data_IF_209095024553
#
_entry.id   IF_209095024553
#
_cell.length_a   1.000
_cell.length_b   1.000
_cell.length_c   1.000
_cell.angle_alpha   90.00
_cell.angle_beta   90.00
_cell.angle_gamma   90.00
#
_symmetry.space_group_name_H-M   'P 1'
#
loop_
_entity.id
_entity.type
_entity.pdbx_description
1 polymer ?
#
# COMPACT_ATOMS: atom_id res chain seq x y z
N UNK A 1 21.54 21.00 -1.36
CA UNK A 1 20.86 20.28 -0.31
C UNK A 1 20.28 20.91 0.59
N UNK A 2 20.35 22.29 1.01
CA UNK A 2 19.35 23.11 2.13
C UNK A 2 17.78 22.90 1.81
N UNK A 3 17.66 23.36 0.08
CA UNK A 3 16.23 23.24 -0.06
C UNK A 3 15.13 22.06 0.18
N UNK A 4 16.02 20.97 0.11
CA UNK A 4 15.37 19.19 0.21
C UNK A 4 15.20 19.09 1.61
N UNK A 5 15.79 19.43 2.43
CA UNK A 5 15.96 19.46 4.27
C UNK A 5 14.65 20.50 4.37
N UNK A 6 14.71 21.81 3.66
CA UNK A 6 13.49 22.55 4.10
C UNK A 6 11.79 21.79 3.71
N UNK A 7 12.20 21.61 2.26
CA UNK A 7 11.03 20.76 2.36
C UNK A 7 10.40 19.58 2.90
N UNK A 8 11.47 18.75 3.63
CA UNK A 8 11.00 17.59 4.44
C UNK A 8 10.63 17.91 5.72
N UNK A 9 11.29 19.35 6.32
CA UNK A 9 11.19 19.39 7.90
C UNK A 9 9.82 20.84 7.78
N UNK A 10 9.54 21.63 6.29
CA UNK A 10 8.20 21.99 6.63
C UNK A 10 7.21 21.00 5.90
N UNK A 11 7.13 20.00 5.25
CA UNK A 11 6.48 18.57 5.05
C UNK A 11 5.50 18.07 6.34
N UNK A 12 7.10 17.98 7.21
CA UNK A 12 6.51 16.99 8.71
C UNK A 12 5.81 18.14 9.24
N UNK A 13 6.20 19.15 9.14
CA UNK A 13 5.66 20.04 10.17
C UNK A 13 3.70 20.48 10.13
N UNK A 14 3.61 20.32 8.28
CA UNK A 14 2.44 20.08 8.31
C UNK A 14 1.78 18.92 8.68
N UNK A 15 2.25 17.84 8.22
CA UNK A 15 1.53 16.43 8.28
C UNK A 15 1.37 16.63 10.43
N UNK A 16 2.18 17.14 10.87
CA UNK A 16 2.28 16.97 12.53
C UNK A 16 0.58 18.03 12.43
N UNK A 17 0.71 19.26 11.88
CA UNK A 17 -0.76 19.54 11.85
C UNK A 17 -2.54 19.22 11.65
N UNK A 18 -2.05 17.84 10.88
CA UNK A 18 -3.08 17.48 10.35
C UNK A 18 -3.22 15.63 10.85
N UNK A 19 -2.43 15.76 12.01
CA UNK A 19 -3.17 14.62 12.58
C UNK A 19 -4.23 14.07 12.83
N UNK A 20 -4.83 14.81 13.21
CA UNK A 20 -6.14 14.19 13.18
C UNK A 20 -7.07 13.49 12.64
N UNK A 21 -6.74 14.06 11.09
CA UNK A 21 -7.42 13.21 9.92
C UNK A 21 -6.28 11.89 9.70
N UNK A 22 -4.86 12.23 9.90
CA UNK A 22 -4.26 11.23 9.89
C UNK A 22 -4.53 9.98 10.56
N UNK A 23 -5.42 10.30 11.93
CA UNK A 23 -5.34 9.29 13.24
C UNK A 23 -6.91 9.09 12.41
N UNK A 24 -8.32 9.17 11.63
CA UNK A 24 -9.31 9.20 11.21
C UNK A 24 -9.14 8.17 10.21
N UNK A 25 -7.90 8.36 9.41
CA UNK A 25 -7.68 7.57 8.19
C UNK A 25 -6.98 5.90 8.93
N UNK A 26 -6.41 5.92 9.46
CA UNK A 26 -5.41 5.26 10.46
C UNK A 26 -6.88 4.20 11.06
N UNK A 27 -8.00 5.09 11.47
CA UNK A 27 -8.77 3.91 12.88
C UNK A 27 -9.61 3.69 11.85
N UNK A 28 -10.43 3.87 10.90
CA UNK A 28 -10.98 3.46 9.33
C UNK A 28 -10.70 1.89 9.07
N UNK A 29 -9.01 2.69 8.37
CA UNK A 29 -8.71 1.38 7.88
C UNK A 29 -7.96 0.09 8.53
N UNK A 30 -7.55 0.30 10.02
CA UNK A 30 -7.95 -0.36 11.10
C UNK A 30 -9.60 -1.89 11.36
N UNK A 31 -10.33 -0.66 11.46
CA UNK A 31 -11.77 -1.38 11.67
C UNK A 31 -11.79 -2.05 10.35
N UNK A 32 -11.95 -1.63 9.46
CA UNK A 32 -12.09 -2.22 8.01
C UNK A 32 -10.98 -3.65 7.62
N UNK A 33 -9.94 -3.88 7.99
CA UNK A 33 -8.62 -4.74 8.15
C UNK A 33 -9.01 -5.75 9.11
N UNK A 34 -10.08 -5.53 10.72
CA UNK A 34 -10.29 -5.57 11.56
C UNK A 34 -11.55 -6.43 11.35
N UNK A 35 -12.30 -6.34 10.44
CA UNK A 35 -13.90 -7.03 10.37
C UNK A 35 -12.84 -8.09 9.31
N UNK A 36 -12.03 -7.37 8.07
CA UNK A 36 -11.62 -9.04 7.31
C UNK A 36 -11.06 -10.09 7.89
N UNK A 37 -10.27 -9.55 9.43
CA UNK A 37 -8.86 -10.40 9.20
C UNK A 37 -9.90 -11.56 10.35
N UNK A 38 -11.24 -11.11 11.37
CA UNK A 38 -11.93 -11.71 11.96
C UNK A 38 -12.60 -13.00 11.18
N UNK A 39 -13.36 -12.45 10.22
CA UNK A 39 -13.68 -13.19 9.21
C UNK A 39 -12.88 -14.14 8.61
N UNK A 40 -11.60 -13.91 8.49
CA UNK A 40 -10.70 -15.05 7.68
C UNK A 40 -10.24 -15.91 9.02
N UNK A 41 -10.05 -15.51 10.45
CA UNK A 41 -9.75 -16.26 11.25
C UNK A 41 -10.69 -17.79 11.48
N UNK A 42 -12.12 -16.64 11.72
CA UNK A 42 -13.22 -18.12 11.31
C UNK A 42 -12.66 -19.22 10.63
N UNK A 43 -12.70 -18.47 9.37
CA UNK A 43 -12.53 -19.17 8.20
C UNK A 43 -11.48 -20.64 8.25
N UNK A 44 -10.62 -20.20 8.40
CA UNK A 44 -9.35 -20.85 8.82
C UNK A 44 -9.60 -21.73 9.93
N UNK A 45 -10.07 -21.01 11.10
CA UNK A 45 -10.40 -22.06 12.30
C UNK A 45 -11.55 -23.08 11.85
N UNK A 46 -12.67 -23.00 11.09
CA UNK A 46 -13.50 -23.63 10.61
C UNK A 46 -12.88 -25.24 10.23
N UNK A 47 -11.87 -24.58 9.14
CA UNK A 47 -11.23 -25.09 8.00
C UNK A 47 -10.36 -26.36 8.57
N UNK A 48 -9.51 -26.10 9.94
CA UNK A 48 -8.09 -26.89 10.76
C UNK A 48 -9.15 -27.26 11.38
N UNK A 49 -9.68 -27.28 12.05
CA UNK A 49 -10.96 -27.84 13.60
C UNK A 49 -9.60 -27.60 14.43
N UNK A 50 -10.06 -28.70 15.25
CA UNK A 50 -9.17 -29.12 16.54
C UNK A 50 -7.74 -29.99 16.31
N UNK A 51 -7.43 -29.68 14.75
CA UNK A 51 -6.12 -30.80 14.11
C UNK A 51 -5.24 -30.01 14.98
N UNK A 52 -4.15 -31.58 15.45
CA UNK A 52 -2.54 -31.04 16.19
C UNK A 52 -1.78 -30.31 14.58
N UNK A 53 -2.43 -29.93 13.34
CA UNK A 53 -1.55 -29.15 12.50
C UNK A 53 -0.89 -27.73 12.92
N UNK A 54 -2.29 -27.29 13.94
CA UNK A 54 -2.03 -25.77 14.40
C UNK A 54 -0.93 -25.69 14.89
N UNK A 55 -0.25 -26.85 15.78
CA UNK A 55 0.74 -26.83 16.86
C UNK A 55 2.28 -26.96 15.97
N UNK A 56 2.00 -27.60 15.14
CA UNK A 56 3.32 -27.68 14.09
C UNK A 56 3.38 -26.56 12.96
N UNK A 57 2.22 -25.98 12.51
CA UNK A 57 2.79 -24.75 12.34
C UNK A 57 3.05 -23.05 13.00
N UNK A 58 3.12 -23.35 14.35
CA UNK A 58 3.37 -22.64 14.97
C UNK A 58 4.75 -22.41 15.34
N UNK A 59 5.79 -23.56 15.12
CA UNK A 59 7.31 -23.30 14.93
C UNK A 59 7.64 -23.39 14.02
N UNK A 60 7.59 -23.68 12.68
CA UNK A 60 7.98 -23.57 11.64
C UNK A 60 7.40 -23.63 10.47
N UNK A 61 7.40 -22.53 9.74
CA UNK A 61 7.45 -22.37 8.47
C UNK A 61 7.18 -23.47 7.27
N UNK A 62 6.53 -24.27 7.37
CA UNK A 62 6.76 -26.24 6.85
C UNK A 62 6.28 -25.59 5.38
N UNK A 63 6.48 -25.89 4.26
CA UNK A 63 5.91 -25.25 2.96
C UNK A 63 5.54 -27.01 2.73
N UNK A 64 5.72 -28.21 3.11
CA UNK A 64 5.17 -29.68 2.97
C UNK A 64 3.94 -29.93 3.55
N UNK A 65 3.65 -28.72 4.82
CA UNK A 65 2.55 -29.06 5.34
C UNK A 65 1.45 -28.21 4.85
N UNK A 66 1.47 -27.52 4.10
CA UNK A 66 0.34 -26.82 3.06
C UNK A 66 0.00 -27.50 1.87
N UNK A 67 0.89 -28.38 1.70
CA UNK A 67 0.99 -29.59 0.04
C UNK A 67 -0.29 -30.92 0.72
N UNK A 68 0.26 -31.04 1.92
CA UNK A 68 -0.54 -32.37 2.84
C UNK A 68 -1.67 -32.02 3.34
N UNK A 69 -2.00 -30.58 3.62
CA UNK A 69 -3.55 -30.06 3.59
C UNK A 69 -4.30 -30.06 3.04
N UNK A 70 -4.04 -30.46 1.58
CA UNK A 70 -5.06 -30.81 0.72
C UNK A 70 -6.41 -30.09 0.29
N UNK A 71 -7.40 -31.03 -0.03
CA UNK A 71 -8.65 -29.96 -0.62
C UNK A 71 -9.39 -28.71 0.61
N UNK A 72 -8.88 -29.21 1.43
CA UNK A 72 -9.81 -28.61 2.56
C UNK A 72 -9.35 -27.06 3.06
N UNK A 73 -8.11 -26.91 2.74
CA UNK A 73 -7.25 -25.98 3.03
C UNK A 73 -7.55 -24.99 2.17
N UNK A 74 -7.60 -25.43 0.57
CA UNK A 74 -7.45 -24.97 -0.54
C UNK A 74 -9.35 -24.70 -0.55
N UNK A 75 -9.85 -24.67 -0.27
CA UNK A 75 -11.79 -24.54 0.06
C UNK A 75 -11.56 -23.49 0.85
N UNK A 76 -10.98 -23.46 2.19
CA UNK A 76 -10.90 -22.44 3.40
C UNK A 76 -10.15 -21.37 2.90
N UNK A 77 -9.22 -21.52 2.25
CA UNK A 77 -8.81 -19.87 1.31
C UNK A 77 -9.61 -19.30 0.15
N UNK A 78 -9.93 -20.08 -0.66
CA UNK A 78 -10.87 -19.08 -1.61
C UNK A 78 -11.72 -18.96 -0.66
N UNK A 79 -12.85 -19.71 -0.42
CA UNK A 79 -14.16 -18.71 0.32
C UNK A 79 -13.20 -17.60 1.56
N UNK A 80 -12.22 -18.15 1.82
CA UNK A 80 -12.03 -16.60 2.96
C UNK A 80 -11.85 -15.53 1.49
N UNK A 81 -10.99 -16.00 0.32
CA UNK A 81 -10.71 -15.07 -0.54
C UNK A 81 -12.07 -14.45 -0.94
N UNK A 82 -13.00 -15.33 -1.02
CA UNK A 82 -14.49 -14.33 -1.49
C UNK A 82 -14.81 -13.19 -1.26
N UNK A 83 -14.84 -12.68 0.19
CA UNK A 83 -14.87 -10.98 0.33
C UNK A 83 -14.05 -10.22 0.16
N UNK A 84 -13.03 -10.30 -1.08
CA UNK A 84 -11.57 -9.74 -0.82
C UNK A 84 -11.75 -8.72 -2.24
N UNK A 85 -12.63 -8.88 -3.36
CA UNK A 85 -12.95 -8.42 -3.99
C UNK A 85 -13.85 -7.00 -3.57
N UNK A 86 -15.01 -7.02 -2.59
CA UNK A 86 -14.98 -6.28 -2.00
C UNK A 86 -14.69 -5.29 -1.17
N UNK A 87 -14.25 -6.12 -0.19
CA UNK A 87 -13.31 -5.06 0.74
C UNK A 87 -12.59 -4.11 0.32
N UNK A 88 -11.88 -4.57 -1.42
CA UNK A 88 -10.75 -3.81 -2.07
C UNK A 88 -11.95 -2.97 -2.69
N UNK A 89 -12.80 -2.75 -3.24
CA UNK A 89 -13.36 -1.85 -3.56
C UNK A 89 -13.84 -0.98 -2.65
N UNK A 90 -14.10 -0.94 -1.24
CA UNK A 90 -14.48 0.07 -0.17
C UNK A 90 -13.29 0.47 0.23
N UNK A 91 -11.93 -0.22 0.49
CA UNK A 91 -10.99 0.59 0.70
C UNK A 91 -10.34 1.32 -0.46
N UNK A 92 -10.47 1.22 -1.53
CA UNK A 92 -10.30 1.92 -2.98
C UNK A 92 -11.46 3.04 -2.77
N UNK A 93 -12.55 3.25 -2.46
CA UNK A 93 -13.15 4.50 -2.78
C UNK A 93 -12.85 5.11 -1.32
N UNK A 94 -12.68 4.76 -0.39
CA UNK A 94 -12.53 4.99 0.80
C UNK A 94 -10.90 5.75 0.64
N UNK A 95 -9.79 5.49 -0.02
CA UNK A 95 -8.87 5.63 -0.15
C UNK A 95 -8.88 7.36 -0.89
N UNK A 96 -9.61 6.92 -1.90
CA UNK A 96 -9.69 8.53 -2.88
C UNK A 96 -10.61 9.67 -1.62
N UNK A 97 -11.48 9.27 -0.90
CA UNK A 97 -12.34 10.10 -0.32
C UNK A 97 -11.30 10.81 0.84
N UNK A 98 -10.54 10.03 1.46
CA UNK A 98 -9.90 10.28 2.70
C UNK A 98 -8.66 11.43 2.11
N UNK A 99 -8.02 10.79 1.21
CA UNK A 99 -6.90 11.25 0.31
C UNK A 99 -7.55 13.06 -0.66
N UNK A 100 -8.66 12.73 -1.04
CA UNK A 100 -9.14 14.14 -0.89
C UNK A 100 -9.56 15.04 0.21
N UNK A 101 -10.12 14.82 1.38
CA UNK A 101 -10.12 15.61 2.38
C UNK A 101 -8.63 16.05 2.86
N UNK A 102 -7.42 15.19 2.95
CA UNK A 102 -6.19 15.25 3.61
C UNK A 102 -5.77 16.39 2.74
N UNK A 103 -5.54 16.35 1.44
CA UNK A 103 -4.80 17.67 0.34
C UNK A 103 -5.25 18.57 0.80
N UNK A 104 -6.59 18.61 0.78
CA UNK A 104 -7.47 19.81 0.69
C UNK A 104 -7.11 20.91 1.95
N UNK A 105 -7.32 20.26 3.16
CA UNK A 105 -6.76 20.81 4.58
C UNK A 105 -5.59 21.14 4.05
N UNK A 106 -4.59 19.96 3.77
CA UNK A 106 -3.21 20.24 4.31
C UNK A 106 -2.55 21.76 3.22
N UNK A 107 -3.31 22.35 2.44
CA UNK A 107 -3.45 23.30 1.82
C UNK A 107 -3.83 24.60 1.94
N UNK A 108 -4.62 24.44 3.25
CA UNK A 108 -5.36 25.15 4.05
C UNK A 108 -4.05 26.47 5.01
N UNK A 109 -2.69 27.15 4.79
CA UNK A 109 -1.43 27.01 5.50
C UNK A 109 -2.11 28.00 6.71
N UNK A 110 -3.09 28.05 7.07
CA UNK A 110 -3.53 29.03 8.86
C UNK A 110 -4.65 28.90 9.10
N UNK A 111 -5.21 27.82 8.86
CA UNK A 111 -6.72 27.33 9.55
C UNK A 111 -6.44 26.10 10.51
N UNK A 112 -7.23 25.72 11.80
CA UNK A 112 -7.21 24.62 12.14
C UNK A 112 -7.98 24.08 12.03
N UNK A 113 -6.85 22.70 11.77
CA UNK A 113 -8.06 21.63 10.92
C UNK A 113 -9.51 21.27 11.92
N UNK A 114 -10.34 21.27 11.04
CA UNK A 114 -11.82 21.18 11.25
C UNK A 114 -12.28 19.63 10.90
N UNK A 115 -12.53 19.10 11.41
CA UNK A 115 -13.05 17.63 10.62
C UNK A 115 -14.29 17.65 10.08
N UNK A 116 -15.67 18.25 10.02
CA UNK A 116 -16.68 18.93 8.81
C UNK A 116 -16.27 19.48 7.74
N UNK A 117 -14.52 20.32 7.65
CA UNK A 117 -13.85 20.40 6.46
C UNK A 117 -13.67 19.56 5.49
N UNK A 118 -12.97 18.62 6.55
CA UNK A 118 -12.28 17.29 5.95
C UNK A 118 -13.52 16.59 5.34
N UNK A 119 -14.63 15.69 5.81
CA UNK A 119 -15.23 15.09 5.33
C UNK A 119 -16.11 15.68 3.83
N UNK A 120 -16.62 17.01 4.37
CA UNK A 120 -16.99 17.72 3.44
C UNK A 120 -16.49 17.91 2.12
N UNK A 121 -14.79 18.32 2.40
CA UNK A 121 -13.91 18.53 1.23
C UNK A 121 -13.46 16.87 0.65
N UNK A 122 -13.66 15.91 1.41
CA UNK A 122 -13.67 14.65 0.64
C UNK A 122 -14.85 14.39 0.10
N UNK A 123 -16.28 14.73 0.57
CA UNK A 123 -16.97 14.39 -0.84
C UNK A 123 -17.13 15.59 -1.91
N UNK A 124 -17.25 16.60 -1.56
CA UNK A 124 -17.11 17.32 -3.04
C UNK A 124 -16.35 17.16 -3.78
N UNK A 125 -15.07 16.82 -3.96
CA UNK A 125 -13.96 16.28 -4.60
C UNK A 125 -13.46 15.32 -4.76
N UNK A 126 -14.94 14.18 -4.20
CA UNK A 126 -14.97 12.52 -4.12
C UNK A 126 -14.23 11.76 -6.05
N UNK A 127 -15.00 12.03 -6.71
CA UNK A 127 -14.96 11.73 -7.85
C UNK A 127 -13.83 12.33 -8.88
N UNK A 128 -13.17 12.83 -8.46
CA UNK A 128 -11.72 13.71 -9.13
C UNK A 128 -10.69 12.99 -8.47
N UNK A 129 -11.13 13.06 -7.16
CA UNK A 129 -9.78 11.98 -6.91
C UNK A 129 -9.60 10.51 -7.05
N UNK A 130 -11.12 9.77 -7.20
CA UNK A 130 -11.57 8.14 -7.42
C UNK A 130 -10.92 8.52 -8.83
N UNK A 131 -11.10 9.36 -10.04
CA UNK A 131 -10.39 9.44 -11.08
C UNK A 131 -8.76 9.64 -10.78
N UNK A 132 -8.30 9.85 -10.37
CA UNK A 132 -7.03 10.04 -10.21
C UNK A 132 -6.45 8.60 -9.50
N UNK A 133 -6.82 8.44 -8.54
CA UNK A 133 -6.52 7.04 -7.93
C UNK A 133 -7.09 5.64 -9.18
N UNK A 134 -7.84 5.87 -9.62
CA UNK A 134 -8.39 4.63 -10.57
C UNK A 134 -7.45 4.79 -11.51
N UNK A 135 -7.07 5.47 -12.47
CA UNK A 135 -5.79 5.56 -13.38
C UNK A 135 -4.18 5.62 -13.06
N UNK A 136 -3.72 5.98 -11.61
CA UNK A 136 -3.18 5.51 -11.22
C UNK A 136 -2.87 4.15 -10.99
N UNK A 137 -3.78 3.55 -10.36
CA UNK A 137 -3.87 1.93 -10.16
C UNK A 137 -4.26 1.15 -11.39
N UNK A 138 -4.24 2.00 -12.39
CA UNK A 138 -4.07 1.61 -13.71
C UNK A 138 -2.73 1.10 -14.15
N UNK A 139 -1.87 1.91 -14.01
CA UNK A 139 -0.52 2.22 -14.30
C UNK A 139 0.53 1.48 -13.61
N UNK A 140 -0.41 1.19 -11.89
CA UNK A 140 0.71 0.43 -11.33
C UNK A 140 0.15 -1.67 -11.45
N UNK A 141 -0.81 -1.72 -11.91
CA UNK A 141 -1.42 -3.01 -12.41
C UNK A 141 -0.52 -3.08 -13.80
N UNK A 142 -0.88 -2.68 -14.75
CA UNK A 142 0.51 -2.60 -15.83
C UNK A 142 1.75 -2.85 -15.26
N UNK A 143 2.47 -2.42 -14.53
CA UNK A 143 3.93 -2.11 -14.24
C UNK A 143 4.07 -3.55 -13.24
N UNK A 144 2.88 -4.39 -12.80
CA UNK A 144 2.76 -5.24 -11.62
C UNK A 144 2.83 -6.67 -12.79
N UNK A 145 2.26 -6.32 -14.44
CA UNK A 145 1.72 -7.27 -14.98
C UNK A 145 3.06 -7.32 -16.06
N UNK A 146 4.06 -6.31 -16.80
CA UNK A 146 5.17 -6.21 -17.40
C UNK A 146 6.14 -6.82 -15.98
N UNK A 147 6.54 -6.33 -14.61
CA UNK A 147 7.15 -7.48 -13.81
C UNK A 147 6.88 -9.26 -13.43
N UNK A 148 5.71 -9.45 -13.62
CA UNK A 148 5.28 -10.61 -13.62
C UNK A 148 5.74 -11.56 -14.59
N UNK A 149 5.43 -11.04 -15.90
CA UNK A 149 5.90 -11.67 -17.07
C UNK A 149 7.83 -11.33 -17.50
N UNK A 150 8.51 -10.49 -16.94
CA UNK A 150 9.64 -10.37 -17.01
C UNK A 150 10.54 -11.60 -16.56
N UNK A 151 9.64 -11.98 -14.67
CA UNK A 151 10.18 -12.66 -13.89
C UNK A 151 9.78 -14.47 -14.16
N UNK A 152 9.00 -14.43 -15.23
CA UNK A 152 8.21 -15.82 -16.08
C UNK A 152 8.93 -15.98 -16.80
N UNK A 153 9.36 -15.63 -17.59
CA UNK A 153 10.46 -14.98 -19.03
C UNK A 153 12.24 -15.85 -18.42
N UNK A 154 12.84 -14.94 -16.80
CA UNK A 154 13.83 -15.31 -16.44
C UNK A 154 13.46 -17.07 -15.71
N UNK A 155 12.38 -16.96 -15.23
CA UNK A 155 12.48 -18.49 -14.58
C UNK A 155 12.79 -19.25 -15.62
N UNK A 156 11.97 -19.09 -17.13
CA UNK A 156 11.83 -20.21 -18.31
C UNK A 156 13.51 -20.19 -19.19
N UNK A 157 14.20 -19.01 -19.10
CA UNK A 157 15.58 -19.17 -18.87
C UNK A 157 17.19 -19.65 -18.06
N UNK A 158 16.10 -19.73 -16.88
CA UNK A 158 17.26 -20.35 -15.87
C UNK A 158 17.06 -21.80 -16.31
N UNK A 159 16.12 -22.69 -17.03
CA UNK A 159 16.09 -24.18 -17.00
C UNK A 159 16.71 -24.55 -18.50
N UNK A 160 16.94 -23.56 -19.25
CA UNK A 160 17.48 -23.51 -20.57
C UNK A 160 19.49 -23.43 -20.29
N UNK A 161 19.66 -22.12 -19.63
CA UNK A 161 20.71 -21.86 -19.80
C UNK A 161 21.46 -21.74 -18.63
N UNK A 162 21.47 -21.17 -17.35
CA UNK A 162 22.00 -21.70 -15.91
C UNK A 162 20.95 -21.02 -15.06
N UNK A 163 21.02 -21.65 -13.71
CA UNK A 163 20.21 -21.03 -12.84
C UNK A 163 20.74 -19.58 -12.02
N UNK A 164 21.92 -19.17 -12.37
CA UNK A 164 22.72 -18.00 -12.18
C UNK A 164 22.20 -16.84 -13.16
N UNK A 165 22.10 -17.14 -14.73
CA UNK A 165 21.65 -16.16 -15.66
C UNK A 165 20.37 -15.76 -14.79
N UNK A 166 19.40 -17.14 -15.17
CA UNK A 166 17.85 -16.72 -14.48
C UNK A 166 17.95 -15.55 -12.90
N UNK A 167 18.48 -16.04 -12.23
CA UNK A 167 18.50 -15.31 -10.65
C UNK A 167 18.93 -13.91 -11.47
N UNK A 168 20.20 -13.65 -12.09
CA UNK A 168 20.71 -12.45 -12.21
C UNK A 168 19.52 -11.30 -13.06
N UNK A 169 18.99 -12.01 -14.14
CA UNK A 169 17.39 -11.56 -14.54
C UNK A 169 16.16 -11.32 -14.01
N UNK A 170 15.87 -12.27 -12.71
CA UNK A 170 14.75 -11.88 -11.42
C UNK A 170 15.12 -10.89 -10.97
N UNK A 171 16.11 -10.39 -10.22
CA UNK A 171 16.87 -9.51 -9.47
C UNK A 171 17.03 -8.21 -10.27
N UNK A 172 17.26 -8.12 -11.82
CA UNK A 172 17.09 -6.85 -12.34
C UNK A 172 15.72 -6.32 -13.20
N UNK A 173 15.14 -7.15 -13.23
CA UNK A 173 13.48 -7.24 -13.15
C UNK A 173 12.90 -6.70 -11.26
N UNK A 174 13.46 -7.28 -10.61
CA UNK A 174 12.88 -6.42 -9.80
C UNK A 174 13.25 -5.21 -9.50
N UNK A 175 14.67 -5.03 -9.44
CA UNK A 175 15.46 -3.45 -9.13
C UNK A 175 14.53 -2.40 -10.22
N UNK A 176 14.22 -2.86 -11.81
CA UNK A 176 13.51 -2.38 -12.23
C UNK A 176 12.09 -2.23 -11.96
N UNK A 177 11.27 -2.78 -11.16
CA UNK A 177 9.92 -2.34 -10.80
C UNK A 177 10.07 -1.23 -9.62
N UNK A 178 11.36 -1.71 -8.72
CA UNK A 178 11.65 -0.90 -7.36
C UNK A 178 11.85 0.67 -7.89
N UNK A 179 12.25 0.42 -9.56
CA UNK A 179 13.06 1.72 -9.62
C UNK A 179 11.24 2.64 -10.44
N UNK A 180 10.73 2.06 -10.84
CA UNK A 180 9.58 2.58 -11.64
C UNK A 180 8.70 2.73 -10.87
N UNK A 181 8.22 2.45 -10.01
CA UNK A 181 7.33 2.15 -8.85
C UNK A 181 7.14 3.29 -8.06
N UNK A 182 8.34 4.01 -7.45
CA UNK A 182 8.06 5.48 -6.73
C UNK A 182 7.64 6.48 -7.71
N UNK A 183 8.19 6.68 -8.91
CA UNK A 183 7.94 7.47 -10.09
C UNK A 183 6.36 7.57 -10.26
N UNK A 184 5.61 6.33 -10.54
CA UNK A 184 4.31 6.50 -10.58
C UNK A 184 3.76 7.50 -9.06
N UNK A 185 4.05 6.46 -8.02
CA UNK A 185 3.54 7.28 -6.74
C UNK A 185 3.43 8.37 -6.63
N UNK A 186 4.99 9.02 -6.87
CA UNK A 186 5.28 10.47 -7.16
C UNK A 186 4.31 11.58 -7.54
N UNK A 187 4.17 10.87 -8.94
CA UNK A 187 3.00 11.28 -10.01
C UNK A 187 1.41 11.37 -9.30
N UNK A 188 1.37 10.54 -8.53
CA UNK A 188 0.18 10.36 -7.90
C UNK A 188 -0.42 11.64 -6.63
N UNK A 189 0.66 11.92 -6.17
CA UNK A 189 0.94 12.33 -4.83
C UNK A 189 1.22 14.05 -5.65
N UNK A 190 1.74 14.30 -6.79
CA UNK A 190 1.64 15.34 -7.69
C UNK A 190 0.12 15.43 -7.98
N UNK A 191 -0.11 14.82 -8.67
CA UNK A 191 -2.13 15.33 -9.62
C UNK A 191 -3.07 15.03 -8.14
N UNK A 192 -2.88 14.68 -7.13
CA UNK A 192 -3.60 15.13 -5.85
C UNK A 192 -2.84 16.35 -5.47
N UNK A 193 -2.21 16.48 -5.28
CA UNK A 193 -1.99 18.17 -4.76
C UNK A 193 -2.24 19.61 -5.82
N UNK A 194 -2.10 18.82 -7.07
CA UNK A 194 -2.49 19.60 -8.11
C UNK A 194 -4.44 19.81 -7.92
N UNK A 195 -4.82 18.76 -7.87
CA UNK A 195 -6.61 18.60 -7.88
C UNK A 195 -6.91 18.89 -6.50
N UNK A 196 -6.26 19.06 -5.28
CA UNK A 196 -6.38 20.19 -4.30
C UNK A 196 -6.66 21.70 -4.76
N UNK A 197 -5.51 21.99 -5.46
CA UNK A 197 -5.63 23.34 -5.69
C UNK A 197 -6.39 23.97 -6.98
N UNK A 198 -6.96 23.01 -7.51
CA UNK A 198 -7.60 23.75 -8.97
C UNK A 198 -8.88 23.38 -7.88
N UNK A 199 -10.32 24.31 -8.74
CA UNK A 199 -11.54 23.78 -9.08
C UNK A 199 -11.97 22.85 -10.17
N UNK A 200 -11.02 22.93 -10.98
CA UNK A 200 -11.82 21.94 -12.21
C UNK A 200 -11.87 20.26 -12.04
N UNK A 201 -12.64 19.71 -12.39
CA UNK A 201 -12.71 18.34 -11.92
C UNK A 201 -12.12 17.55 -13.10
N UNK A 202 -10.96 17.54 -13.38
CA UNK A 202 -10.43 16.95 -14.49
C UNK A 202 -9.29 15.61 -13.93
N UNK A 203 -9.77 14.64 -14.01
CA UNK A 203 -8.51 13.89 -13.30
C UNK A 203 -7.42 13.34 -14.03
N UNK A 204 -7.76 13.56 -15.90
CA UNK A 204 -6.78 13.14 -16.17
C UNK A 204 -5.86 14.29 -16.52
N UNK A 205 -5.88 15.74 -16.60
CA UNK A 205 -5.44 16.90 -16.76
C UNK A 205 -4.58 16.99 -15.44
N UNK A 206 -5.02 16.57 -13.93
CA UNK A 206 -4.58 16.09 -12.97
C UNK A 206 -3.18 14.98 -13.22
N UNK A 207 -3.65 14.41 -13.88
CA UNK A 207 -2.43 13.14 -13.84
C UNK A 207 -0.86 13.52 -14.60
N UNK A 208 -1.59 14.13 -15.96
CA UNK A 208 -0.85 14.48 -16.87
C UNK A 208 0.21 15.46 -16.29
N UNK A 209 -0.43 16.47 -15.02
CA UNK A 209 0.50 17.62 -14.50
C UNK A 209 1.23 17.30 -13.40
N UNK A 210 0.75 15.66 -12.80
CA UNK A 210 1.64 15.13 -12.01
C UNK A 210 3.12 14.36 -12.45
N UNK A 211 2.57 14.09 -13.54
CA UNK A 211 4.35 13.08 -14.48
C UNK A 211 5.25 14.38 -14.99
N UNK A 212 4.25 15.57 -15.83
CA UNK A 212 5.06 16.41 -16.55
C UNK A 212 5.57 17.24 -14.97
N UNK A 213 5.32 17.04 -13.60
CA UNK A 213 6.21 17.92 -12.88
C UNK A 213 7.14 16.82 -12.03
N UNK A 214 7.10 15.50 -11.90
CA UNK A 214 7.93 14.57 -11.96
C UNK A 214 9.15 14.88 -12.55
N UNK A 215 9.07 14.44 -13.98
CA UNK A 215 10.12 14.75 -15.03
C UNK A 215 10.77 16.15 -14.96
N UNK A 216 10.03 17.18 -14.45
CA UNK A 216 10.64 18.51 -15.02
C UNK A 216 11.73 18.54 -13.79
N UNK A 217 11.49 17.65 -12.28
CA UNK A 217 12.24 18.32 -10.98
C UNK A 217 12.53 16.62 -10.98
N UNK A 218 13.00 15.62 -11.81
CA UNK A 218 13.06 14.29 -11.28
C UNK A 218 13.85 14.12 -9.94
N UNK A 219 15.42 14.58 -10.34
CA UNK A 219 16.21 13.97 -9.22
C UNK A 219 15.91 14.40 -7.90
N UNK A 220 15.34 16.09 -7.54
CA UNK A 220 14.75 16.34 -6.33
C UNK A 220 13.79 15.57 -5.73
N UNK A 221 12.74 15.32 -6.76
CA UNK A 221 11.33 14.93 -6.02
C UNK A 221 11.85 13.29 -5.93
N UNK A 222 12.73 12.58 -6.38
CA UNK A 222 12.97 11.42 -6.69
C UNK A 222 13.81 10.51 -5.31
N UNK A 223 14.39 11.56 -5.34
CA UNK A 223 15.70 11.19 -3.42
C UNK A 223 14.63 11.83 -2.78
N UNK A 224 13.77 12.71 -2.39
CA UNK A 224 12.59 12.97 -1.50
C UNK A 224 11.97 11.75 -1.23
N UNK A 225 11.60 10.85 -2.25
CA UNK A 225 10.65 9.83 -2.31
C UNK A 225 11.44 8.88 -1.59
N UNK A 226 12.78 8.43 -2.28
CA UNK A 226 13.42 7.51 -1.94
C UNK A 226 13.98 7.07 -0.19
N UNK A 227 14.29 8.49 0.41
CA UNK A 227 14.13 8.80 1.63
C UNK A 227 13.20 8.38 2.63
N UNK A 228 11.89 9.09 1.98
CA UNK A 228 10.74 8.99 2.82
C UNK A 228 10.22 7.14 2.70
N UNK A 229 10.67 6.60 1.32
CA UNK A 229 10.35 4.76 1.86
C UNK A 229 11.63 4.24 2.15
N UNK A 230 12.57 4.74 2.49
CA UNK A 230 13.64 4.32 3.40
C UNK A 230 13.09 4.33 4.82
N UNK A 231 12.84 5.38 5.35
CA UNK A 231 11.80 5.37 6.49
C UNK A 231 10.53 4.76 7.13
N UNK A 232 10.22 4.84 5.84
CA UNK A 232 8.92 3.58 5.90
C UNK A 232 9.71 2.20 5.88
N UNK A 233 10.32 1.48 5.75
CA UNK A 233 10.78 0.58 5.75
C UNK A 233 11.59 0.26 6.62
N UNK A 234 12.36 1.07 7.50
CA UNK A 234 12.64 0.83 8.96
C UNK A 234 11.41 0.95 9.69
N UNK A 235 10.73 1.85 9.83
CA UNK A 235 9.58 1.84 10.82
C UNK A 235 9.01 0.54 10.74
N UNK A 236 8.55 -0.11 10.05
CA UNK A 236 8.17 -0.94 9.39
C UNK A 236 8.92 -2.55 9.55
N UNK A 237 10.22 -2.79 9.71
CA UNK A 237 11.24 -3.66 9.95
C UNK A 237 11.44 -3.45 11.44
N UNK A 238 10.74 -2.40 11.97
CA UNK A 238 11.14 -2.05 13.93
C UNK A 238 9.74 -2.82 14.24
N UNK A 239 8.76 -2.58 13.35
CA UNK A 239 7.32 -2.33 14.28
C UNK A 239 7.16 -4.04 14.12
N UNK A 240 7.51 -4.78 12.44
CA UNK A 240 7.73 -6.34 12.84
C UNK A 240 8.57 -7.11 13.70
N UNK A 241 9.97 -6.44 14.32
CA UNK A 241 10.73 -7.03 14.96
C UNK A 241 10.47 -7.03 16.45
N UNK A 242 9.52 -5.91 16.77
CA UNK A 242 8.53 -5.34 18.06
C UNK A 242 7.94 -6.83 18.28
N UNK A 243 6.99 -6.54 16.99
CA UNK A 243 6.21 -8.30 17.18
C UNK A 243 6.15 -9.54 17.29
N UNK A 244 7.41 -9.81 16.62
CA UNK A 244 7.97 -11.14 17.10
C UNK A 244 8.59 -11.63 18.14
N UNK A 245 9.38 -10.57 19.07
CA UNK A 245 10.03 -9.93 20.37
C UNK A 245 9.32 -10.19 21.52
N UNK A 246 7.97 -9.22 21.26
CA UNK A 246 7.09 -9.34 22.21
C UNK A 246 5.84 -10.38 22.51
N UNK A 247 6.06 -11.31 21.42
CA UNK A 247 4.97 -12.23 21.02
C UNK A 247 4.88 -12.95 22.53
N UNK A 248 3.27 -12.89 22.72
CA UNK A 248 3.28 -14.18 23.98
C UNK A 248 3.45 -15.31 23.95
N UNK A 249 4.78 -16.09 24.91
CA UNK A 249 4.72 -17.35 24.91
C UNK A 249 4.04 -18.52 24.99
N UNK A 250 3.00 -17.88 25.71
CA UNK A 250 1.98 -18.78 26.37
C UNK A 250 0.77 -18.81 25.52
N UNK A 251 0.36 -19.53 24.77
CA UNK A 251 -0.97 -20.29 24.11
C UNK A 251 -2.11 -19.67 24.77
N UNK A 252 -2.02 -18.99 25.88
CA UNK A 252 -3.57 -17.92 26.32
C UNK A 252 -3.82 -16.32 25.81
N UNK A 253 -2.69 -16.13 25.28
CA UNK A 253 -3.03 -14.74 24.39
C UNK A 253 -3.18 -15.02 22.50
N UNK A 254 -4.23 -15.88 22.52
CA UNK A 254 -4.14 -16.34 21.09
C UNK A 254 -5.69 -16.83 20.99
N UNK A 255 -6.50 -16.11 21.79
CA UNK A 255 -7.83 -16.07 21.55
C UNK A 255 -8.75 -14.54 21.93
#
# INVERSE_FOLDING_TARGET
>A
MTLIFKSLTSGFYRSLKVWKAVFIIWLFSFIIVSIYVLQAKNTVFTGFGKSMITSELHDYFKPAVFYELGTGLRHSIISGLKGFPLLFLVFFASNAFFTSGLFCNIRKKTEVFSISEFFRSGAEKFWSYFGITFIISILLIILLVIYVLLTSMAASFADISSEKTGFILIMSSLALFLLVMPVIILAADYSRAWQAATSKKTPFRAVAFGFRTVFGKFWSSYFIMMVLLLVQIIFTVAVIYIIIHFRPSSGAGVF
#
